data_IF_072049828099
#
_entry.id   IF_072049828099
#
_cell.length_a   1.000
_cell.length_b   1.000
_cell.length_c   1.000
_cell.angle_alpha   90.00
_cell.angle_beta   90.00
_cell.angle_gamma   90.00
#
_symmetry.space_group_name_H-M   'P 1'
#
loop_
_entity.id
_entity.type
_entity.pdbx_description
1 polymer ?
#
# COMPACT_ATOMS: atom_id res chain seq x y z
N UNK A 1 1.47 -45.41 20.77
CA UNK A 1 1.67 -44.03 20.16
C UNK A 1 1.78 -43.70 18.94
N UNK A 2 1.02 -43.39 18.18
CA UNK A 2 1.09 -43.05 17.07
C UNK A 2 2.30 -41.93 16.28
N UNK A 3 2.66 -42.00 15.36
CA UNK A 3 4.29 -41.24 14.98
C UNK A 3 3.39 -39.20 15.39
N UNK A 4 2.44 -38.82 15.03
CA UNK A 4 2.83 -37.67 15.35
C UNK A 4 2.96 -37.41 16.80
N UNK A 5 1.67 -38.43 18.02
CA UNK A 5 1.98 -38.36 19.02
C UNK A 5 3.91 -37.98 19.63
N UNK A 6 4.17 -38.98 18.99
CA UNK A 6 5.94 -38.75 19.36
C UNK A 6 5.88 -37.86 19.01
N UNK A 7 6.12 -37.46 17.69
CA UNK A 7 6.84 -36.09 17.29
C UNK A 7 6.30 -34.84 18.10
N UNK A 8 4.63 -34.66 18.19
CA UNK A 8 4.33 -33.46 19.37
C UNK A 8 5.03 -33.97 21.13
N UNK A 9 5.44 -35.06 21.16
CA UNK A 9 6.04 -34.96 22.57
C UNK A 9 7.74 -34.35 22.49
N UNK A 10 8.06 -34.75 21.18
CA UNK A 10 9.64 -34.49 21.43
C UNK A 10 9.43 -33.06 21.31
N UNK A 11 9.01 -32.34 20.67
CA UNK A 11 9.00 -30.54 19.90
C UNK A 11 8.41 -30.05 21.44
N UNK A 12 7.32 -30.57 22.87
CA UNK A 12 6.98 -30.44 23.65
C UNK A 12 8.40 -30.45 24.92
N UNK A 13 8.97 -31.39 24.50
CA UNK A 13 9.84 -31.42 25.53
C UNK A 13 11.33 -31.15 25.34
N UNK A 14 11.17 -30.06 23.71
CA UNK A 14 12.17 -29.18 23.29
C UNK A 14 12.08 -27.86 23.48
N UNK A 15 11.00 -28.02 24.25
CA UNK A 15 10.39 -26.34 24.10
C UNK A 15 11.08 -25.45 25.27
N UNK A 16 11.36 -24.60 25.08
CA UNK A 16 12.36 -23.46 25.84
C UNK A 16 11.27 -23.46 27.01
N UNK A 17 11.73 -23.07 28.34
CA UNK A 17 10.88 -23.48 29.20
C UNK A 17 10.25 -21.52 29.33
N UNK A 18 8.37 -21.75 29.56
CA UNK A 18 8.01 -20.50 29.14
C UNK A 18 8.88 -19.06 29.70
N UNK A 19 9.02 -18.11 29.36
CA UNK A 19 9.39 -16.80 29.45
C UNK A 19 9.12 -16.77 30.25
N UNK A 20 9.93 -16.10 31.65
CA UNK A 20 9.38 -15.26 33.07
C UNK A 20 9.00 -13.87 32.53
N UNK A 21 8.91 -13.08 31.72
CA UNK A 21 8.35 -11.73 31.40
C UNK A 21 6.98 -12.47 30.89
N UNK A 22 6.37 -11.32 31.64
CA UNK A 22 4.93 -11.06 31.21
C UNK A 22 4.88 -10.45 29.99
N UNK A 23 3.76 -10.61 29.05
CA UNK A 23 3.02 -10.14 28.07
C UNK A 23 3.22 -8.05 28.46
N UNK A 24 2.66 -8.25 29.59
CA UNK A 24 2.83 -6.55 29.75
C UNK A 24 4.24 -5.76 29.29
N UNK A 25 5.46 -6.66 30.44
CA UNK A 25 6.82 -6.30 30.40
C UNK A 25 7.04 -6.82 29.64
N UNK A 26 7.14 -7.59 28.49
CA UNK A 26 7.39 -7.42 27.04
C UNK A 26 7.09 -6.32 26.03
N UNK A 27 5.34 -5.69 26.16
CA UNK A 27 4.86 -4.81 25.59
C UNK A 27 5.53 -3.61 25.67
N UNK A 28 5.77 -3.19 27.27
CA UNK A 28 6.49 -1.98 27.71
C UNK A 28 7.87 -2.09 27.11
N UNK A 29 9.03 -3.13 26.79
CA UNK A 29 9.88 -2.87 26.35
C UNK A 29 9.75 -2.54 25.28
N UNK A 30 8.70 -3.26 24.14
CA UNK A 30 8.70 -2.38 22.61
C UNK A 30 8.49 -1.47 22.71
N UNK A 31 7.26 -0.71 23.70
CA UNK A 31 7.40 0.57 23.56
C UNK A 31 8.19 1.43 23.80
N UNK A 32 9.11 1.09 25.13
CA UNK A 32 9.62 2.11 25.56
C UNK A 32 11.27 2.04 24.03
N UNK A 33 11.75 0.78 23.76
CA UNK A 33 12.46 0.89 22.49
C UNK A 33 12.10 1.45 21.36
N UNK A 34 10.86 1.67 20.64
CA UNK A 34 10.17 2.68 19.84
C UNK A 34 10.42 3.82 20.20
N UNK A 35 10.21 4.35 21.44
CA UNK A 35 10.12 5.40 21.79
C UNK A 35 11.27 6.04 21.85
N UNK A 36 12.41 5.62 21.84
CA UNK A 36 13.77 6.09 22.30
C UNK A 36 14.23 5.65 20.74
N UNK A 37 14.00 5.51 19.70
CA UNK A 37 14.30 5.41 18.11
C UNK A 37 13.47 7.16 17.51
N UNK A 38 12.34 7.18 18.04
CA UNK A 38 11.81 8.30 18.30
C UNK A 38 12.25 9.32 18.92
N UNK A 39 13.17 9.62 19.41
CA UNK A 39 14.09 10.57 20.32
C UNK A 39 13.95 11.87 19.85
N UNK A 40 14.07 12.08 18.32
CA UNK A 40 13.87 13.74 17.52
C UNK A 40 12.62 14.22 17.81
N UNK A 41 11.68 13.18 18.27
CA UNK A 41 9.90 14.10 18.68
C UNK A 41 9.38 13.13 17.10
N UNK A 42 7.91 13.20 17.43
CA UNK A 42 7.27 13.13 16.12
C UNK A 42 7.30 13.72 15.24
N UNK A 43 7.53 13.58 13.95
CA UNK A 43 7.34 14.16 13.11
C UNK A 43 5.96 15.01 12.63
N UNK A 44 6.24 16.09 12.69
CA UNK A 44 5.05 17.19 11.89
C UNK A 44 4.16 16.42 10.21
N UNK A 45 3.07 16.25 10.31
CA UNK A 45 2.29 15.97 9.33
C UNK A 45 2.84 16.00 7.72
N UNK A 46 3.20 17.00 7.78
CA UNK A 46 3.89 17.18 6.32
C UNK A 46 5.51 16.60 6.18
N UNK A 47 6.29 16.69 7.44
CA UNK A 47 7.39 16.08 7.47
C UNK A 47 7.35 14.32 6.99
N UNK A 48 6.19 13.80 7.39
CA UNK A 48 5.92 12.56 7.23
C UNK A 48 5.45 12.24 6.10
N UNK A 49 4.69 13.28 5.21
CA UNK A 49 4.02 12.60 4.06
C UNK A 49 5.40 12.41 3.16
N UNK A 50 6.44 13.93 3.53
CA UNK A 50 7.89 13.85 3.21
C UNK A 50 8.52 12.90 2.84
N UNK A 51 8.75 12.33 4.14
CA UNK A 51 9.88 11.20 4.61
C UNK A 51 9.16 9.95 4.21
N UNK A 52 7.47 9.63 3.60
CA UNK A 52 7.12 8.58 3.17
C UNK A 52 7.14 8.46 1.58
N UNK A 53 7.40 9.74 0.90
CA UNK A 53 7.57 10.10 -0.24
C UNK A 53 8.78 9.51 -1.21
N UNK A 54 9.98 10.05 0.35
CA UNK A 54 11.09 9.88 -0.25
C UNK A 54 11.60 8.47 -0.40
N UNK A 55 11.32 7.57 0.48
CA UNK A 55 11.18 6.02 0.67
C UNK A 55 10.58 5.44 -0.15
N UNK A 56 9.37 5.60 -0.65
CA UNK A 56 8.53 5.00 -2.01
C UNK A 56 9.41 5.36 -2.81
N UNK A 57 9.78 6.87 -3.56
CA UNK A 57 10.60 6.91 -4.71
C UNK A 57 12.28 6.63 -4.82
N UNK A 58 12.57 6.20 -3.35
CA UNK A 58 14.03 5.31 -3.31
C UNK A 58 13.90 4.05 -3.34
N UNK A 59 12.27 3.39 -3.62
CA UNK A 59 11.82 2.22 -4.30
C UNK A 59 11.23 2.28 -5.49
N UNK A 60 11.81 3.12 -6.05
CA UNK A 60 11.13 3.55 -7.53
C UNK A 60 10.10 3.39 -7.54
N UNK A 61 8.72 3.62 -6.70
CA UNK A 61 7.56 4.15 -6.65
C UNK A 61 7.50 5.48 -7.25
N UNK A 62 6.65 5.66 -8.29
CA UNK A 62 6.05 7.56 -8.49
C UNK A 62 4.96 7.73 -7.52
N UNK A 63 5.50 8.94 -6.97
CA UNK A 63 4.94 9.54 -5.83
C UNK A 63 4.17 10.63 -6.30
N UNK A 64 2.42 11.13 -6.36
CA UNK A 64 1.24 11.47 -6.82
C UNK A 64 1.21 12.26 -5.52
N UNK A 65 1.50 13.73 -4.95
CA UNK A 65 0.64 14.85 -3.96
C UNK A 65 -0.29 15.12 -4.71
N UNK A 66 -1.97 15.29 -4.23
CA UNK A 66 -2.92 15.79 -4.86
C UNK A 66 -4.00 16.54 -3.59
N UNK A 67 -4.39 17.19 -3.81
CA UNK A 67 -5.57 17.80 -2.92
C UNK A 67 -7.08 16.90 -3.40
N UNK A 68 -7.92 17.04 -2.04
CA UNK A 68 -8.47 15.81 -1.90
C UNK A 68 -10.13 16.05 -3.03
N UNK A 69 -9.72 17.41 -3.66
CA UNK A 69 -10.53 18.39 -4.33
C UNK A 69 -10.19 17.77 -6.22
N UNK A 70 -8.77 17.55 -6.60
CA UNK A 70 -8.21 17.23 -7.69
C UNK A 70 -7.82 16.09 -7.95
N UNK A 71 -7.28 15.13 -6.95
CA UNK A 71 -6.34 13.77 -7.17
C UNK A 71 -7.21 12.99 -8.28
N UNK A 72 -8.48 12.88 -8.55
CA UNK A 72 -9.06 11.95 -9.03
C UNK A 72 -9.20 12.37 -10.53
N UNK A 73 -9.03 13.69 -11.01
CA UNK A 73 -9.07 14.22 -12.50
C UNK A 73 -7.47 13.89 -12.95
N UNK A 74 -6.71 14.70 -11.98
CA UNK A 74 -5.08 14.29 -12.14
C UNK A 74 -4.88 12.74 -12.09
N UNK A 75 -5.31 11.98 -11.51
CA UNK A 75 -5.03 10.79 -11.75
C UNK A 75 -5.99 10.06 -13.27
N UNK A 76 -6.73 10.62 -13.70
CA UNK A 76 -7.62 10.18 -15.16
C UNK A 76 -6.89 10.47 -15.92
N UNK A 77 -6.22 12.03 -15.87
CA UNK A 77 -5.17 12.30 -16.91
C UNK A 77 -4.45 11.37 -17.31
N UNK A 78 -3.69 11.44 -15.86
CA UNK A 78 -2.43 10.50 -15.69
C UNK A 78 -2.43 8.97 -16.51
N UNK A 79 -3.52 8.54 -16.33
CA UNK A 79 -3.92 7.18 -16.87
C UNK A 79 -4.18 6.77 -17.99
N UNK A 80 -4.38 7.84 -18.52
CA UNK A 80 -4.79 8.03 -19.96
C UNK A 80 -3.49 8.20 -21.07
N UNK A 81 -3.13 9.39 -20.30
CA UNK A 81 -1.33 9.74 -21.15
C UNK A 81 -0.62 8.64 -21.09
N UNK A 82 -0.72 7.64 -19.90
CA UNK A 82 0.18 6.63 -19.76
C UNK A 82 -0.40 5.34 -20.36
N UNK A 83 -1.39 5.30 -21.55
CA UNK A 83 -1.41 4.42 -22.20
C UNK A 83 -2.73 3.33 -21.68
N UNK A 84 -3.33 3.21 -20.42
CA UNK A 84 -3.53 2.97 -19.64
C UNK A 84 -5.65 2.35 -20.23
N UNK A 85 -6.32 1.25 -20.75
CA UNK A 85 -7.11 1.44 -21.00
C UNK A 85 -8.01 0.76 -20.65
N UNK A 86 -7.83 -0.48 -19.42
CA UNK A 86 -8.47 -1.24 -18.55
C UNK A 86 -7.69 -1.06 -16.94
N UNK A 87 -8.53 -0.16 -16.35
CA UNK A 87 -8.57 -0.13 -15.20
C UNK A 87 -9.02 -1.36 -13.96
N UNK A 88 -8.50 -2.00 -13.09
CA UNK A 88 -9.44 -2.66 -12.13
C UNK A 88 -9.17 -1.55 -10.67
N UNK A 89 -10.83 -1.63 -10.52
CA UNK A 89 -10.93 -0.92 -9.02
C UNK A 89 -12.38 -1.23 -8.26
N UNK A 90 -12.12 -1.11 -7.00
CA UNK A 90 -13.15 -1.31 -6.15
C UNK A 90 -14.68 -0.25 -6.46
N UNK A 91 -15.52 -0.34 -7.09
CA UNK A 91 -16.61 0.25 -7.58
C UNK A 91 -18.02 0.67 -6.50
N UNK A 92 -17.12 0.20 -5.74
CA UNK A 92 -18.50 0.33 -4.24
C UNK A 92 -17.73 0.89 -3.38
N UNK A 93 -16.07 1.75 -3.25
CA UNK A 93 -15.93 2.14 -2.38
C UNK A 93 -15.75 3.91 -3.19
N UNK A 94 -15.78 4.87 -1.99
CA UNK A 94 -15.88 6.45 -2.37
C UNK A 94 -14.78 6.65 -3.53
N UNK A 95 -13.68 6.99 -3.55
CA UNK A 95 -12.31 6.70 -3.86
C UNK A 95 -12.70 6.14 -5.75
N UNK A 96 -12.54 4.79 -5.30
CA UNK A 96 -12.95 4.22 -6.87
C UNK A 96 -14.67 4.94 -7.75
N UNK A 97 -15.35 5.04 -6.90
CA UNK A 97 -16.66 6.19 -7.87
C UNK A 97 -16.42 7.53 -8.14
N UNK A 98 -15.38 8.02 -7.48
CA UNK A 98 -14.78 9.40 -8.00
C UNK A 98 -13.80 8.90 -8.85
N UNK A 99 -12.93 8.38 -8.77
CA UNK A 99 -11.95 7.89 -10.03
C UNK A 99 -12.93 7.66 -11.05
N UNK A 100 -13.62 6.75 -11.18
CA UNK A 100 -14.80 6.47 -12.22
C UNK A 100 -15.65 7.72 -13.01
N UNK A 101 -16.02 8.64 -12.07
CA UNK A 101 -16.92 9.54 -12.51
C UNK A 101 -15.64 10.25 -13.26
N UNK A 102 -14.60 10.78 -13.01
CA UNK A 102 -13.67 11.33 -12.84
C UNK A 102 -13.04 11.10 -14.61
N UNK A 103 -12.73 9.47 -14.87
CA UNK A 103 -12.27 8.99 -16.21
C UNK A 103 -13.65 9.16 -17.22
N UNK A 104 -15.16 9.04 -16.91
CA UNK A 104 -16.42 9.12 -17.51
C UNK A 104 -16.65 10.44 -18.05
N UNK A 105 -16.51 11.36 -17.05
CA UNK A 105 -16.41 12.66 -17.56
C UNK A 105 -15.26 13.42 -18.04
N UNK A 106 -13.81 13.29 -18.17
CA UNK A 106 -13.20 13.62 -18.78
C UNK A 106 -12.54 12.88 -20.03
N UNK A 107 -12.66 11.52 -20.59
CA UNK A 107 -11.79 11.16 -21.19
C UNK A 107 -12.93 9.18 -21.73
N UNK A 108 -14.34 9.37 -21.63
CA UNK A 108 -15.53 8.48 -21.44
C UNK A 108 -14.65 7.10 -22.90
N UNK A 109 -13.95 7.27 -23.88
CA UNK A 109 -13.12 6.35 -24.54
C UNK A 109 -11.92 5.74 -23.99
N UNK A 110 -11.43 6.35 -23.25
CA UNK A 110 -9.51 6.17 -23.36
C UNK A 110 -9.30 4.76 -22.05
N UNK A 111 -10.47 5.32 -21.32
CA UNK A 111 -9.64 4.38 -20.08
C UNK A 111 -10.89 3.61 -19.80
N UNK A 112 -11.41 2.06 -19.58
CA UNK A 112 -12.62 1.77 -18.96
C UNK A 112 -12.22 1.42 -17.82
N UNK A 113 -13.36 1.82 -16.76
CA UNK A 113 -12.97 1.04 -15.15
C UNK A 113 -13.84 -0.04 -14.65
N UNK A 114 -13.08 -1.49 -14.57
CA UNK A 114 -13.85 -2.61 -14.33
C UNK A 114 -13.90 -2.61 -12.54
N UNK A 115 -14.77 -3.35 -12.17
CA UNK A 115 -15.11 -3.99 -10.87
C UNK A 115 -14.46 -5.22 -11.22
N UNK A 116 -14.02 -6.04 -9.64
CA UNK A 116 -14.18 -7.16 -9.27
C UNK A 116 -15.07 -7.93 -9.58
N UNK A 117 -16.14 -8.39 -10.46
CA UNK A 117 -17.58 -8.77 -10.39
C UNK A 117 -18.13 -10.46 -10.28
N UNK A 118 -16.59 -10.89 -10.57
CA UNK A 118 -16.60 -12.61 -10.92
C UNK A 118 -15.31 -12.94 -9.84
N UNK A 119 -15.86 -14.56 -9.89
CA UNK A 119 -14.63 -14.79 -9.27
C UNK A 119 -13.50 -15.54 -9.89
N UNK A 120 -12.02 -15.29 -9.70
CA UNK A 120 -10.85 -15.44 -10.25
C UNK A 120 -11.19 -16.53 -11.42
N UNK A 121 -11.87 -17.94 -11.30
CA UNK A 121 -11.93 -19.05 -11.84
C UNK A 121 -12.23 -18.82 -13.32
N UNK A 122 -13.40 -17.47 -13.62
CA UNK A 122 -14.17 -17.30 -14.61
C UNK A 122 -13.09 -16.00 -15.70
N UNK A 123 -12.84 -15.69 -14.84
CA UNK A 123 -11.80 -14.52 -15.55
C UNK A 123 -10.01 -14.34 -15.50
N UNK A 124 -10.12 -15.51 -15.14
CA UNK A 124 -8.42 -15.64 -15.11
C UNK A 124 -7.46 -15.00 -15.95
N UNK A 125 -7.54 -15.36 -17.44
CA UNK A 125 -7.28 -14.77 -18.80
C UNK A 125 -7.58 -13.74 -18.37
N UNK A 126 -8.25 -13.04 -19.00
CA UNK A 126 -8.82 -11.73 -18.87
C UNK A 126 -7.88 -10.87 -17.98
N UNK A 127 -8.11 -11.67 -17.38
CA UNK A 127 -7.25 -10.47 -15.65
C UNK A 127 -5.68 -10.40 -15.96
N UNK A 128 -5.41 -11.24 -16.47
CA UNK A 128 -3.94 -11.36 -16.85
C UNK A 128 -3.26 -10.33 -18.25
N UNK A 129 -4.42 -10.73 -18.96
CA UNK A 129 -3.66 -10.38 -20.05
C UNK A 129 -4.53 -9.20 -20.98
N UNK A 130 -5.58 -8.99 -19.99
CA UNK A 130 -6.49 -7.24 -20.51
C UNK A 130 -6.33 -6.14 -20.00
N UNK A 131 -6.13 -6.41 -18.47
CA UNK A 131 -5.55 -5.58 -16.97
C UNK A 131 -4.39 -4.61 -17.07
N UNK A 132 -4.78 -3.43 -17.42
CA UNK A 132 -3.49 -2.69 -17.21
C UNK A 132 -3.01 -2.03 -16.07
N UNK A 133 -4.56 -2.19 -15.67
CA UNK A 133 -3.96 -1.02 -13.95
C UNK A 133 -4.54 -1.68 -13.22
N UNK A 134 -4.32 -1.65 -11.10
CA UNK A 134 -5.22 -2.10 -10.55
C UNK A 134 -5.49 -0.69 -9.72
N UNK A 135 -6.23 -0.10 -9.16
CA UNK A 135 -6.40 0.69 -8.06
C UNK A 135 -7.17 0.11 -7.04
N UNK A 136 -6.58 0.50 -6.02
CA UNK A 136 -6.52 0.11 -4.65
C UNK A 136 -6.85 1.63 -3.97
N UNK A 137 -7.49 1.29 -2.37
CA UNK A 137 -7.19 2.37 -1.35
C UNK A 137 -6.32 1.88 -0.56
N UNK A 138 -5.14 2.36 0.31
CA UNK A 138 -4.45 1.92 1.23
C UNK A 138 -5.33 2.05 2.35
N UNK A 139 -5.56 1.46 3.51
CA UNK A 139 -6.28 1.65 4.84
C UNK A 139 -5.29 2.73 5.32
N UNK A 140 -3.76 2.50 5.46
CA UNK A 140 -2.79 3.24 5.79
C UNK A 140 -1.25 3.54 5.39
N UNK A 141 -0.28 4.03 5.72
CA UNK A 141 0.74 3.71 5.47
C UNK A 141 1.69 4.60 6.24
N UNK A 142 2.91 3.71 6.25
CA UNK A 142 4.15 3.72 7.34
C UNK A 142 5.79 4.90 6.57
N UNK A 143 5.15 5.78 7.37
CA UNK A 143 6.44 6.88 6.87
C UNK A 143 7.96 6.29 6.89
N UNK A 144 8.26 5.28 7.93
CA UNK A 144 9.62 5.73 7.62
C UNK A 144 9.97 4.48 7.07
N UNK A 145 9.79 3.41 6.39
CA UNK A 145 9.61 2.75 5.45
C UNK A 145 8.75 2.60 3.86
N UNK A 146 8.37 4.16 4.10
CA UNK A 146 7.19 4.32 2.41
C UNK A 146 6.82 2.83 2.22
N UNK A 147 5.90 2.34 3.37
CA UNK A 147 4.93 1.28 2.96
C UNK A 147 3.14 2.10 3.41
N UNK A 148 3.12 0.89 2.02
CA UNK A 148 1.04 1.25 1.89
C UNK A 148 0.65 -0.36 2.81
N UNK A 149 0.17 -0.07 3.76
CA UNK A 149 -0.97 -1.04 4.07
C UNK A 149 -2.36 -1.25 3.63
N UNK A 150 -2.14 -1.80 2.85
CA UNK A 150 -3.45 -2.97 1.47
C UNK A 150 -4.39 -3.61 2.66
N UNK A 151 -5.39 -3.77 2.44
CA UNK A 151 -6.34 -4.59 3.32
C UNK A 151 -7.51 -5.15 2.26
N UNK A 152 -7.18 -6.25 1.57
CA UNK A 152 -8.02 -6.46 0.36
C UNK A 152 -9.45 -7.10 0.86
N UNK A 153 -10.27 -6.74 0.31
CA UNK A 153 -11.71 -7.64 0.37
C UNK A 153 -12.38 -8.49 -0.70
N UNK A 154 -13.89 -8.50 -0.83
CA UNK A 154 -14.10 -9.04 -1.97
C UNK A 154 -14.02 -8.05 -3.14
N UNK A 155 -14.28 -6.75 -3.04
CA UNK A 155 -14.38 -5.86 -3.95
C UNK A 155 -13.20 -5.51 -4.75
N UNK A 156 -12.16 -5.86 -3.86
CA UNK A 156 -10.65 -5.24 -3.96
C UNK A 156 -9.77 -6.76 -3.48
N UNK A 157 -10.16 -7.58 -3.88
CA UNK A 157 -9.35 -8.70 -3.86
C UNK A 157 -7.51 -8.47 -3.67
N UNK A 158 -6.73 -8.93 -3.16
CA UNK A 158 -5.38 -8.90 -3.17
C UNK A 158 -4.75 -9.37 -4.46
N UNK A 159 -5.39 -9.49 -5.71
CA UNK A 159 -4.93 -9.72 -7.13
C UNK A 159 -4.72 -8.51 -7.79
N UNK A 160 -5.79 -7.64 -7.23
CA UNK A 160 -6.33 -5.93 -7.93
C UNK A 160 -4.54 -5.37 -7.39
N UNK A 161 -3.96 -5.38 -6.59
CA UNK A 161 -2.65 -5.01 -6.49
C UNK A 161 -1.14 -5.66 -6.91
N UNK A 162 -1.44 -7.03 -7.04
CA UNK A 162 -0.54 -8.12 -7.03
C UNK A 162 -0.26 -8.47 -8.80
N UNK A 163 -1.51 -8.02 -9.60
CA UNK A 163 -1.46 -9.06 -11.44
C UNK A 163 -1.30 -7.81 -11.79
N UNK A 164 -2.07 -6.96 -11.93
CA UNK A 164 -1.90 -6.03 -13.16
C UNK A 164 -0.60 -4.98 -13.40
N UNK A 165 0.17 -5.07 -14.14
CA UNK A 165 1.47 -4.05 -14.20
C UNK A 165 1.78 -3.04 -13.91
N UNK A 166 0.55 -2.54 -13.45
CA UNK A 166 0.71 -0.75 -13.18
C UNK A 166 -0.15 -0.99 -11.94
N UNK A 167 0.22 -0.81 -10.63
CA UNK A 167 -0.69 -0.65 -9.69
C UNK A 167 -0.62 0.56 -8.94
N UNK A 168 -1.80 1.35 -8.83
CA UNK A 168 -1.96 2.73 -8.26
C UNK A 168 -3.03 2.44 -7.26
N UNK A 169 -2.07 2.84 -6.30
CA UNK A 169 -2.23 2.80 -4.98
C UNK A 169 -2.92 4.39 -4.23
N UNK A 170 -4.48 4.88 -3.44
CA UNK A 170 -4.43 6.19 -3.22
C UNK A 170 -4.30 5.53 -1.42
N UNK A 171 -3.70 6.97 -0.66
CA UNK A 171 -4.21 7.07 0.58
C UNK A 171 -4.01 7.91 0.93
N UNK A 172 -5.01 8.15 2.09
CA UNK A 172 -5.17 9.86 2.70
C UNK A 172 -4.01 10.22 3.62
N UNK A 173 -3.32 11.34 3.90
CA UNK A 173 -2.03 11.96 4.42
C UNK A 173 -2.46 11.84 5.90
N UNK A 174 -3.53 11.34 6.24
CA UNK A 174 -4.26 11.52 7.55
C UNK A 174 -3.79 10.35 8.13
N UNK A 175 -3.61 9.16 7.16
CA UNK A 175 -3.61 7.59 7.73
C UNK A 175 -2.42 7.00 7.63
N UNK A 176 -1.21 8.45 7.32
CA UNK A 176 0.15 7.61 7.83
C UNK A 176 0.82 8.02 8.80
N UNK A 177 1.15 6.58 9.07
CA UNK A 177 1.53 6.71 10.44
C UNK A 177 3.52 6.50 10.49
N UNK A 178 3.77 7.35 11.30
CA UNK A 178 5.49 7.34 12.26
C UNK A 178 6.50 5.99 11.32
N UNK A 179 5.80 4.62 11.87
CA UNK A 179 6.14 3.07 11.37
C UNK A 179 5.20 2.18 12.13
N UNK A 180 5.60 0.85 11.59
CA UNK A 180 4.97 -0.40 12.21
C UNK A 180 4.10 -0.50 13.14
N UNK A 181 4.92 -0.28 14.25
CA UNK A 181 4.48 -0.09 16.21
C UNK A 181 3.74 1.14 15.96
N UNK A 182 4.20 2.19 15.56
CA UNK A 182 2.54 3.07 15.65
C UNK A 182 1.82 2.50 14.93
N UNK A 183 0.96 2.18 13.65
CA UNK A 183 0.22 1.84 13.07
C UNK A 183 -0.27 0.62 13.89
N UNK A 184 0.64 0.10 14.33
CA UNK A 184 -0.33 -1.61 15.10
C UNK A 184 -1.38 -1.09 16.44
N UNK A 185 -0.28 0.02 17.22
CA UNK A 185 -1.07 0.60 18.01
C UNK A 185 -2.64 1.52 17.82
N UNK A 186 -2.35 2.23 17.06
CA UNK A 186 -3.53 2.90 15.95
C UNK A 186 -4.75 2.36 15.73
N UNK A 187 -4.10 1.54 14.72
CA UNK A 187 -5.52 0.30 14.43
C UNK A 187 -5.95 -0.97 15.16
N UNK A 188 -5.08 -0.42 16.33
CA UNK A 188 -5.62 -1.64 17.86
C UNK A 188 -5.13 -3.21 16.99
N UNK A 189 -4.49 -3.46 16.25
CA UNK A 189 -4.19 -4.84 15.83
C UNK A 189 -4.21 -5.91 16.68
N UNK A 190 -4.06 -5.62 17.99
CA UNK A 190 -4.25 -6.62 19.32
C UNK A 190 -5.93 -6.96 19.48
N UNK A 191 -6.90 -6.56 19.36
CA UNK A 191 -8.09 -6.82 19.50
C UNK A 191 -8.56 -7.53 18.06
N UNK A 192 -7.82 -7.33 16.88
CA UNK A 192 -8.45 -8.22 16.02
C UNK A 192 -6.98 -7.53 14.84
N UNK A 193 -6.56 -8.67 13.95
CA UNK A 193 -6.00 -8.26 12.68
C UNK A 193 -6.41 -8.55 11.55
N UNK A 194 -6.69 -7.80 10.26
CA UNK A 194 -7.13 -8.51 9.03
C UNK A 194 -7.01 -9.86 8.79
N UNK A 195 -7.52 -10.70 8.49
CA UNK A 195 -7.01 -12.22 7.92
C UNK A 195 -6.35 -12.43 6.63
N UNK A 196 -6.27 -11.31 5.79
CA UNK A 196 -5.62 -11.02 4.93
C UNK A 196 -4.92 -9.39 5.19
N UNK A 197 -3.51 -8.95 5.41
CA UNK A 197 -2.58 -7.56 4.77
C UNK A 197 -1.63 -7.85 3.78
N UNK A 198 -1.23 -6.71 3.63
CA UNK A 198 -0.80 -6.33 2.34
C UNK A 198 0.25 -5.58 2.45
N UNK A 199 1.46 -5.50 2.62
CA UNK A 199 1.93 -4.29 2.65
C UNK A 199 3.29 -4.02 1.46
N UNK A 200 2.94 -3.06 0.95
CA UNK A 200 4.03 -2.86 -0.14
C UNK A 200 4.58 -1.78 0.09
N UNK A 201 6.26 -1.69 -0.38
CA UNK A 201 7.08 -0.66 -0.12
C UNK A 201 7.81 -0.46 -1.63
N UNK A 202 7.09 -0.85 -2.94
CA UNK A 202 7.78 -0.58 -4.23
C UNK A 202 7.37 -1.48 -5.17
N UNK A 203 7.36 -1.31 -6.30
CA UNK A 203 7.10 -1.95 -7.25
C UNK A 203 7.95 -3.64 -7.31
N UNK A 204 7.07 -4.80 -7.83
CA UNK A 204 8.05 -6.07 -7.68
C UNK A 204 9.55 -5.90 -8.28
N UNK A 205 9.90 -6.56 -7.26
CA UNK A 205 11.28 -6.81 -7.70
C UNK A 205 12.06 -7.79 -7.43
N UNK A 206 12.88 -8.49 -8.31
CA UNK A 206 13.32 -9.71 -8.03
C UNK A 206 15.29 -9.71 -8.30
N UNK A 207 15.78 -10.18 -7.26
CA UNK A 207 17.46 -10.06 -7.96
C UNK A 207 17.66 -11.58 -7.87
N UNK A 208 18.12 -11.72 -9.06
CA UNK A 208 18.15 -13.13 -9.42
C UNK A 208 20.15 -13.60 -9.40
N UNK A 209 20.02 -14.71 -9.34
CA UNK A 209 21.38 -15.35 -9.36
C UNK A 209 22.56 -14.31 -10.30
N UNK A 210 22.47 -13.66 -11.20
CA UNK A 210 23.53 -13.51 -12.09
C UNK A 210 23.21 -11.65 -11.85
N UNK A 211 22.92 -11.10 -10.40
CA UNK A 211 23.03 -10.17 -10.03
C UNK A 211 22.41 -9.09 -10.79
N UNK A 212 21.66 -9.18 -11.77
CA UNK A 212 20.80 -8.31 -12.61
C UNK A 212 19.34 -7.89 -11.42
N UNK A 213 18.91 -7.29 -11.62
CA UNK A 213 17.67 -7.01 -11.17
C UNK A 213 16.72 -6.47 -12.06
N UNK A 214 15.38 -7.76 -12.09
CA UNK A 214 14.55 -7.47 -12.58
C UNK A 214 13.17 -7.06 -11.89
N UNK A 215 12.31 -6.20 -12.84
CA UNK A 215 11.35 -5.73 -12.29
C UNK A 215 9.66 -6.29 -13.04
N UNK A 216 9.14 -6.52 -12.19
CA UNK A 216 7.84 -7.34 -12.55
C UNK A 216 7.73 -8.49 -12.32
N UNK A 217 8.36 -9.37 -12.18
CA UNK A 217 8.56 -11.03 -12.46
C UNK A 217 7.16 -11.43 -12.24
N UNK A 218 7.12 -11.13 -10.59
CA UNK A 218 6.37 -11.82 -9.56
C UNK A 218 4.93 -10.92 -9.20
N UNK A 219 4.83 -9.49 -9.56
CA UNK A 219 3.69 -8.30 -9.48
C UNK A 219 3.91 -7.04 -10.03
N UNK A 220 3.03 -5.85 -9.79
CA UNK A 220 3.31 -4.96 -10.75
C UNK A 220 4.87 -4.38 -11.07
N UNK A 221 5.51 -4.24 -12.39
CA UNK A 221 6.44 -3.43 -13.02
C UNK A 221 6.34 -1.98 -12.66
N UNK A 222 5.54 -1.20 -12.13
CA UNK A 222 5.33 -0.15 -11.43
C UNK A 222 4.06 0.05 -10.42
N UNK A 223 4.93 0.81 -9.57
CA UNK A 223 3.59 1.32 -8.69
C UNK A 223 3.59 3.19 -8.61
N UNK A 224 2.62 3.48 -8.55
CA UNK A 224 2.46 4.69 -8.12
C UNK A 224 1.46 5.12 -7.20
N UNK A 225 1.52 6.20 -6.51
CA UNK A 225 0.83 6.35 -5.23
C UNK A 225 0.00 7.61 -4.55
N UNK A 226 -0.73 7.77 -4.59
CA UNK A 226 -1.24 8.98 -4.63
C UNK A 226 -1.82 9.30 -3.34
N UNK A 227 -0.73 10.23 -2.74
CA UNK A 227 -0.89 10.91 -1.05
C UNK A 227 -1.97 11.84 -1.30
N UNK A 228 -3.18 12.27 -0.75
CA UNK A 228 -4.47 12.35 -0.93
C UNK A 228 -3.60 13.50 0.34
N UNK A 229 -3.87 14.61 0.22
CA UNK A 229 -3.58 15.94 1.39
C UNK A 229 -5.10 16.39 1.84
N UNK A 230 -5.48 16.65 2.93
CA UNK A 230 -6.78 17.45 3.21
C UNK A 230 -6.37 18.83 2.80
N UNK A 231 -5.61 19.48 2.67
CA UNK A 231 -5.26 20.77 2.32
C UNK A 231 -5.16 21.39 0.68
N UNK A 232 -5.64 21.93 0.69
CA UNK A 232 -5.25 22.94 -1.19
C UNK A 232 -3.57 23.60 -0.53
N UNK A 233 -2.73 22.77 -1.36
CA UNK A 233 -1.42 23.03 -1.27
C UNK A 233 -1.65 24.16 -2.30
N UNK A 234 -1.80 25.66 -2.10
CA UNK A 234 -1.49 26.76 -2.35
C UNK A 234 -0.04 26.14 -3.09
N UNK A 235 -0.09 26.79 -4.51
CA UNK A 235 1.06 26.89 -5.76
C UNK A 235 2.16 27.94 -4.77
N UNK A 236 2.70 28.08 -3.78
CA UNK A 236 3.75 28.73 -3.26
C UNK A 236 4.77 28.26 -2.84
N UNK A 237 5.75 27.98 -4.11
CA UNK A 237 7.28 27.30 -4.28
C UNK A 237 8.07 27.36 -5.37
N UNK A 238 7.50 28.39 -6.13
CA UNK A 238 8.05 28.49 -7.70
C UNK A 238 8.41 29.98 -8.24
N UNK A 239 9.11 30.52 -6.59
CA UNK A 239 9.73 32.02 -7.29
C UNK A 239 10.82 32.40 -6.54
N UNK A 240 11.78 31.96 -7.17
CA UNK A 240 13.06 32.04 -6.09
C UNK A 240 14.57 31.00 -6.97
N UNK A 241 15.00 31.48 -8.27
CA UNK A 241 16.19 31.44 -8.45
C UNK A 241 16.23 32.30 -10.06
N UNK A 242 16.58 33.27 -9.80
CA UNK A 242 16.61 34.18 -11.16
C UNK A 242 17.23 35.63 -10.84
N UNK A 243 18.59 35.63 -9.74
CA UNK A 243 19.32 36.68 -10.13
C UNK A 243 20.48 36.61 -9.86
#
# INVERSE_FOLDING_TARGET
>A
MGARARMLQRLRGHAPAAPSTTLDALDARIDAHFTARRALGPLAPNERIAQFQRMLEAAHAEVICASAATWAADLAGRLAAAGVRNLLLDTACAEGQALKAALEAALPAAVQARGYTRPIEEWKAELFDTIDAGFTVARSGLAATGTLVVVPDANAPRTVSLVPPLHVALIHASTLHADLHAAVAAERWRDGMPTNLVMISGPSKTSDIQQTTAYGAHGPRALWVVVVTDEDRGTDGQQGAAA
#
